data_IF_947902898343
#
_entry.id   IF_947902898343
#
_cell.length_a   1.000
_cell.length_b   1.000
_cell.length_c   1.000
_cell.angle_alpha   90.00
_cell.angle_beta   90.00
_cell.angle_gamma   90.00
#
_symmetry.space_group_name_H-M   'P 1'
#
loop_
_entity.id
_entity.type
_entity.pdbx_description
1 polymer ?
#
# COMPACT_ATOMS: atom_id res chain seq x y z
N UNK A 1 23.71 -0.52 -6.39
CA UNK A 1 22.16 -0.86 -5.89
C UNK A 1 21.16 -0.80 -6.67
N UNK A 2 20.63 -2.22 -7.13
CA UNK A 2 19.22 -1.96 -7.61
C UNK A 2 18.27 -1.44 -7.39
N UNK A 3 17.51 -0.51 -7.93
CA UNK A 3 16.41 0.48 -7.26
C UNK A 3 14.90 -0.34 -6.91
N UNK A 4 14.82 0.16 -5.67
CA UNK A 4 13.45 -0.79 -4.96
C UNK A 4 12.35 -0.44 -6.16
N UNK A 5 11.26 -1.13 -5.87
CA UNK A 5 10.38 -0.84 -6.79
C UNK A 5 9.16 0.46 -6.81
N UNK A 6 9.85 1.57 -5.77
CA UNK A 6 9.38 2.79 -5.12
C UNK A 6 9.87 3.95 -5.65
N UNK A 7 10.99 3.60 -6.51
CA UNK A 7 11.77 5.10 -6.81
C UNK A 7 11.47 6.07 -8.08
N UNK A 8 10.45 5.86 -8.80
CA UNK A 8 10.06 6.01 -9.98
C UNK A 8 8.64 7.15 -8.83
N UNK A 9 8.77 8.45 -9.37
CA UNK A 9 7.55 9.21 -9.29
C UNK A 9 6.04 8.28 -10.37
N UNK A 10 6.34 7.68 -11.38
CA UNK A 10 5.74 7.81 -12.59
C UNK A 10 4.87 6.18 -11.67
N UNK A 11 5.33 5.45 -11.24
CA UNK A 11 5.22 3.93 -10.55
C UNK A 11 3.87 4.31 -9.43
N UNK A 12 4.58 5.58 -8.68
CA UNK A 12 3.65 5.80 -7.60
C UNK A 12 2.44 6.27 -8.06
N UNK A 13 2.35 7.11 -8.88
CA UNK A 13 0.93 7.66 -9.46
C UNK A 13 0.04 6.85 -10.48
N UNK A 14 0.83 6.07 -11.15
CA UNK A 14 -0.30 5.00 -11.25
C UNK A 14 -0.81 3.93 -10.30
N UNK A 15 -0.18 3.33 -9.53
CA UNK A 15 -0.57 3.13 -7.88
C UNK A 15 -1.10 3.24 -7.27
N UNK A 16 -1.23 4.97 -7.17
CA UNK A 16 -2.17 5.57 -5.87
C UNK A 16 -3.55 6.39 -6.78
N UNK A 17 -4.04 5.28 -6.87
CA UNK A 17 -6.06 5.86 -6.97
C UNK A 17 -6.27 6.69 -5.08
N UNK A 18 -7.56 7.29 -5.67
CA UNK A 18 -8.09 7.65 -4.37
C UNK A 18 -8.29 6.38 -3.19
N UNK A 19 -8.79 5.59 -3.72
CA UNK A 19 -9.39 4.07 -3.17
C UNK A 19 -8.10 3.52 -2.11
N UNK A 20 -6.43 3.38 -3.13
CA UNK A 20 -5.71 2.71 -2.51
C UNK A 20 -5.04 4.15 -1.52
N UNK A 21 -5.47 4.89 -1.95
CA UNK A 21 -4.64 6.22 -0.86
C UNK A 21 -5.56 6.15 0.68
N UNK A 22 -6.46 5.99 0.40
CA UNK A 22 -7.59 5.27 1.59
C UNK A 22 -7.34 4.47 2.06
N UNK A 23 -7.65 3.40 1.73
CA UNK A 23 -6.32 2.18 2.16
C UNK A 23 -5.08 2.28 2.67
N UNK A 24 -4.38 2.83 2.03
CA UNK A 24 -3.04 3.32 3.43
C UNK A 24 -3.10 3.71 4.39
N UNK A 25 -4.45 5.16 3.76
CA UNK A 25 -4.37 5.88 5.48
C UNK A 25 -5.17 4.92 6.78
N UNK A 26 -6.15 4.31 6.37
CA UNK A 26 -6.81 3.48 7.04
C UNK A 26 -5.98 2.38 7.87
N UNK A 27 -4.65 1.92 7.05
CA UNK A 27 -3.59 0.45 7.50
C UNK A 27 -2.08 1.55 8.08
N UNK A 28 -2.46 2.40 7.92
CA UNK A 28 -1.33 3.47 8.80
C UNK A 28 -1.98 3.84 10.47
N UNK A 29 -2.99 3.00 10.45
CA UNK A 29 -3.76 3.45 12.24
C UNK A 29 -3.30 2.19 12.65
N UNK A 30 -2.67 1.11 11.93
CA UNK A 30 -2.58 -0.29 12.70
C UNK A 30 -1.19 -0.66 12.78
N UNK A 31 -0.24 -0.13 13.53
CA UNK A 31 1.52 -0.84 13.34
C UNK A 31 1.33 -2.30 13.36
N UNK A 32 0.88 -2.88 14.06
CA UNK A 32 0.73 -4.75 14.37
C UNK A 32 0.16 -4.93 12.86
N UNK A 33 -0.39 -4.48 12.06
CA UNK A 33 -1.26 -4.98 10.89
C UNK A 33 -2.35 -5.41 10.98
N UNK A 34 -3.15 -5.45 10.24
CA UNK A 34 -4.30 -6.12 9.88
C UNK A 34 -4.91 -7.20 8.74
N UNK A 35 -5.68 -8.12 8.96
CA UNK A 35 -6.11 -8.72 7.79
C UNK A 35 -6.75 -7.88 6.76
N UNK A 36 -6.51 -8.59 5.32
CA UNK A 36 -7.38 -7.96 4.50
C UNK A 36 -8.56 -8.00 4.65
N UNK A 37 -9.55 -9.13 5.15
CA UNK A 37 -11.04 -9.43 5.63
C UNK A 37 -11.30 -7.78 6.77
N UNK A 38 -10.47 -7.87 7.57
CA UNK A 38 -10.43 -6.77 8.70
C UNK A 38 -10.61 -5.40 8.14
N UNK A 39 -9.59 -5.37 7.16
CA UNK A 39 -9.53 -3.84 6.46
C UNK A 39 -10.61 -3.85 5.53
N UNK A 40 -11.16 -4.31 4.92
CA UNK A 40 -12.29 -4.65 4.27
C UNK A 40 -13.59 -4.20 4.76
N UNK A 41 -13.72 -4.71 6.13
CA UNK A 41 -14.97 -4.15 6.78
C UNK A 41 -14.69 -2.41 7.58
N UNK A 42 -13.00 -2.07 7.23
CA UNK A 42 -13.14 -0.96 7.94
C UNK A 42 -13.44 0.17 6.94
N UNK A 43 -13.42 -0.44 5.68
CA UNK A 43 -13.40 0.88 5.05
C UNK A 43 -14.62 0.54 4.01
N UNK A 44 -15.47 -0.40 4.62
CA UNK A 44 -16.92 -0.57 3.96
C UNK A 44 -16.94 -1.19 2.05
N UNK A 45 -16.00 -2.01 2.35
CA UNK A 45 -15.82 -2.68 0.88
C UNK A 45 -15.75 -4.07 0.50
N UNK A 46 -15.81 -4.33 -0.94
CA UNK A 46 -15.43 -5.63 -0.86
C UNK A 46 -14.58 -6.31 -1.06
N UNK A 47 -14.65 -6.93 -0.49
CA UNK A 47 -12.96 -7.91 -0.12
C UNK A 47 -12.11 -8.18 -1.61
N UNK A 48 -12.48 -8.66 -2.69
CA UNK A 48 -12.19 -8.78 -3.30
C UNK A 48 -11.89 -8.01 -4.30
N UNK A 49 -11.96 -6.67 -4.00
CA UNK A 49 -11.56 -4.97 -4.46
C UNK A 49 -10.40 -5.05 -3.26
N UNK A 50 -10.51 -5.00 -2.24
CA UNK A 50 -9.74 -4.89 -1.05
C UNK A 50 -8.06 -5.90 -1.50
N UNK A 51 -8.35 -6.74 -1.71
CA UNK A 51 -7.51 -7.77 -1.84
C UNK A 51 -6.65 -7.53 -3.04
N UNK A 52 -7.12 -7.22 -4.26
CA UNK A 52 -6.52 -6.58 -5.49
C UNK A 52 -6.28 -5.38 -5.31
N UNK A 53 -6.30 -4.20 -4.65
CA UNK A 53 -5.92 -2.86 -4.76
C UNK A 53 -4.41 -3.01 -3.40
N UNK A 54 -4.59 -4.11 -2.24
CA UNK A 54 -3.47 -4.89 -1.58
C UNK A 54 -2.59 -5.32 -2.77
N UNK A 55 -2.91 -6.26 -3.09
CA UNK A 55 -1.95 -6.64 -4.19
C UNK A 55 -1.25 -5.22 -5.22
N UNK A 56 -1.38 -4.54 -5.80
CA UNK A 56 -1.04 -4.12 -6.11
C UNK A 56 0.13 -2.41 -5.26
N UNK A 57 -0.73 -2.68 -4.32
CA UNK A 57 0.23 -1.57 -3.29
C UNK A 57 1.39 -2.61 -2.94
N UNK A 58 1.38 -3.34 -3.02
CA UNK A 58 2.41 -4.49 -2.03
C UNK A 58 3.61 -4.95 -2.99
N UNK A 59 2.90 -4.89 -4.46
CA UNK A 59 3.94 -5.16 -6.11
C UNK A 59 4.98 -4.22 -5.82
N UNK A 60 4.31 -2.91 -5.56
CA UNK A 60 5.13 -1.29 -5.22
C UNK A 60 5.97 -1.10 -4.01
N UNK A 61 5.88 -2.18 -2.64
CA UNK A 61 6.65 -1.60 -1.35
C UNK A 61 5.84 -0.76 -0.75
N UNK A 62 4.65 -0.51 -1.09
CA UNK A 62 3.72 0.27 0.27
C UNK A 62 3.08 -0.45 0.93
N UNK A 63 2.95 -1.53 0.66
CA UNK A 63 2.34 -2.69 1.98
C UNK A 63 3.46 -3.43 2.06
N UNK A 64 3.77 -4.28 3.47
CA UNK A 64 4.09 -5.42 3.67
C UNK A 64 3.44 -6.45 3.96
N UNK A 65 3.78 -7.54 4.80
CA UNK A 65 2.79 -9.17 4.92
C UNK A 65 3.71 -9.71 6.15
N UNK A 66 3.30 -10.03 6.85
CA UNK A 66 3.67 -10.71 7.91
C UNK A 66 2.69 -12.04 8.90
N UNK A 67 3.67 -13.24 9.31
CA UNK A 67 2.88 -13.65 10.47
C UNK A 67 1.82 -14.66 9.81
N UNK A 68 0.98 -15.72 10.61
CA UNK A 68 -0.04 -16.53 9.96
C UNK A 68 -1.19 -16.32 11.24
N UNK A 69 -2.51 -16.22 10.55
CA UNK A 69 -2.82 -16.38 9.33
C UNK A 69 -1.97 -14.98 9.30
N UNK A 70 -2.17 -14.08 7.59
CA UNK A 70 -1.71 -12.97 7.34
C UNK A 70 -2.01 -11.78 7.44
N UNK A 71 -1.36 -11.09 8.18
CA UNK A 71 -1.50 -9.65 8.51
C UNK A 71 -0.67 -8.59 7.59
N UNK A 72 -1.37 -7.93 6.94
CA UNK A 72 -0.74 -6.78 6.23
C UNK A 72 -0.95 -5.32 6.60
N UNK A 73 0.47 -4.48 6.90
CA UNK A 73 0.88 -3.20 7.39
C UNK A 73 1.48 -2.11 6.23
N UNK A 74 1.87 -1.39 6.33
CA UNK A 74 2.47 -0.12 5.66
C UNK A 74 4.21 0.18 6.33
N UNK A 75 4.91 -0.26 6.07
CA UNK A 75 6.41 -0.18 6.53
C UNK A 75 7.21 1.07 7.30
N UNK A 76 6.13 2.00 6.33
CA UNK A 76 6.63 3.39 6.70
C UNK A 76 5.45 4.07 6.68
N UNK A 77 5.44 5.35 7.38
CA UNK A 77 4.83 5.78 7.85
C UNK A 77 4.41 7.52 6.67
N UNK A 78 5.80 7.24 6.12
CA UNK A 78 5.88 8.40 5.09
C UNK A 78 6.34 7.67 4.22
N UNK A 79 5.88 8.39 2.85
CA UNK A 79 6.35 7.55 1.51
C UNK A 79 7.02 9.28 0.55
N UNK A 80 8.03 9.37 0.18
CA UNK A 80 8.60 10.36 -0.40
C UNK A 80 9.13 9.92 -1.52
N UNK A 81 8.89 10.70 -3.32
CA UNK A 81 9.30 10.39 -4.29
C UNK A 81 9.98 11.70 -5.04
N UNK A 82 10.71 11.75 -5.55
CA UNK A 82 10.71 12.64 -6.27
C UNK A 82 10.88 12.63 -7.84
N UNK A 83 10.35 14.09 -8.59
CA UNK A 83 10.31 13.89 -9.91
C UNK A 83 11.26 14.95 -10.32
N UNK A 84 12.69 14.33 -11.04
CA UNK A 84 13.27 15.52 -11.59
C UNK A 84 12.79 15.96 -13.10
N UNK A 85 12.21 17.34 -13.42
CA UNK A 85 11.35 18.03 -14.86
C UNK A 85 12.72 17.91 -15.71
N UNK A 86 14.16 18.02 -15.09
CA UNK A 86 14.83 18.43 -16.15
C UNK A 86 16.21 17.39 -15.88
N UNK A 87 17.18 17.39 -16.69
CA UNK A 87 18.33 16.62 -16.23
C UNK A 87 18.94 17.09 -15.79
#
# INVERSE_FOLDING_TARGET
MQPQPYENLETLLSALSVKRYQLLRTLAKYEQGITIKQLASLLGRNYKNVHSDVGVLRSIGLIAQTGHPAKIYTPHKRFVSSLDLTK
#
